data_IF_052123453466
#
_entry.id   IF_052123453466
#
_cell.length_a   1.000
_cell.length_b   1.000
_cell.length_c   1.000
_cell.angle_alpha   90.00
_cell.angle_beta   90.00
_cell.angle_gamma   90.00
#
_symmetry.space_group_name_H-M   'P 1'
#
loop_
_entity.id
_entity.type
_entity.pdbx_description
1 polymer ?
#
# COMPACT_ATOMS: atom_id res chain seq x y z
N UNK A 1 16.64 -0.87 -24.95
CA UNK A 1 16.59 0.25 -23.79
C UNK A 1 17.05 -0.53 -22.24
N UNK A 2 18.40 -0.31 -22.14
CA UNK A 2 19.08 -0.97 -21.52
C UNK A 2 19.27 0.11 -20.77
N UNK A 3 19.26 0.43 -19.43
CA UNK A 3 20.00 1.11 -18.19
C UNK A 3 19.18 1.16 -16.71
N UNK A 4 20.67 0.40 -16.33
CA UNK A 4 20.46 1.16 -14.61
C UNK A 4 19.37 0.88 -13.46
N UNK A 5 19.95 0.43 -12.30
CA UNK A 5 21.00 0.37 -11.44
C UNK A 5 21.10 -0.78 -10.60
N UNK A 6 21.75 -1.80 -10.63
CA UNK A 6 22.27 -2.25 -9.36
C UNK A 6 22.72 -1.73 -8.17
N UNK A 7 22.03 -1.19 -7.71
CA UNK A 7 22.94 -0.73 -6.09
C UNK A 7 24.00 -1.89 -5.69
N UNK A 8 24.84 -2.15 -6.35
CA UNK A 8 26.25 -2.63 -5.43
C UNK A 8 26.89 -1.59 -4.61
N UNK A 9 26.92 -1.04 -3.59
CA UNK A 9 27.29 -0.58 -2.08
C UNK A 9 28.85 -1.67 -2.78
N UNK A 10 29.89 -0.64 -2.89
CA UNK A 10 30.76 -1.68 -2.69
C UNK A 10 31.30 -1.24 -1.37
N UNK A 11 31.42 -1.92 -0.57
CA UNK A 11 32.14 -2.16 0.71
C UNK A 11 33.63 -2.62 0.29
N UNK A 12 34.36 -1.52 -0.40
CA UNK A 12 35.60 -1.12 0.00
C UNK A 12 36.07 -1.43 1.05
N UNK A 13 36.06 -2.65 1.95
CA UNK A 13 36.59 -2.91 3.18
C UNK A 13 38.28 -3.24 2.92
N UNK A 14 38.82 -1.98 3.11
CA UNK A 14 40.38 -2.00 2.96
C UNK A 14 40.72 -3.06 4.17
N UNK A 15 40.88 -4.41 3.66
CA UNK A 15 41.59 -5.41 4.46
C UNK A 15 42.98 -4.88 4.24
N UNK A 16 43.19 -3.92 5.40
CA UNK A 16 44.69 -3.61 5.11
C UNK A 16 45.51 -5.18 6.16
N UNK A 17 46.39 -5.87 5.28
CA UNK A 17 46.87 -7.07 6.50
C UNK A 17 47.27 -5.95 7.53
N UNK A 18 47.69 -6.71 8.58
CA UNK A 18 47.64 -5.76 10.00
C UNK A 18 49.66 -6.50 10.10
N UNK A 19 49.53 -4.83 10.14
CA UNK A 19 51.28 -4.96 9.22
C UNK A 19 52.01 -5.01 10.92
N UNK A 20 53.02 -6.35 11.23
CA UNK A 20 53.34 -6.07 12.62
C UNK A 20 54.49 -4.98 12.49
N UNK A 21 53.67 -4.30 13.80
CA UNK A 21 54.55 -2.65 13.50
C UNK A 21 55.81 -3.15 14.69
N UNK A 22 56.95 -2.88 14.54
CA UNK A 22 57.91 -2.78 15.34
C UNK A 22 58.49 -4.77 15.48
N UNK A 23 59.54 -4.81 14.51
CA UNK A 23 60.66 -5.52 14.71
C UNK A 23 61.71 -4.63 15.14
N UNK A 24 61.51 -4.92 16.43
CA UNK A 24 63.00 -4.18 17.72
C UNK A 24 64.18 -5.42 16.79
N UNK A 25 64.70 -5.42 15.98
CA UNK A 25 66.00 -6.24 15.51
C UNK A 25 67.05 -5.92 16.25
N UNK A 26 67.87 -6.70 16.66
CA UNK A 26 68.89 -6.39 17.86
C UNK A 26 68.69 -5.22 19.37
N UNK A 27 68.10 -6.55 20.18
CA UNK A 27 68.68 -6.10 21.65
C UNK A 27 69.87 -6.38 21.11
N UNK A 28 71.07 -5.00 21.72
CA UNK A 28 72.56 -5.02 21.10
C UNK A 28 73.05 -6.00 22.58
N UNK A 29 73.74 -6.82 22.59
CA UNK A 29 73.96 -7.31 23.87
C UNK A 29 75.34 -6.60 24.32
N UNK A 30 75.22 -6.24 25.64
CA UNK A 30 76.35 -5.32 26.60
C UNK A 30 77.36 -5.91 26.44
N UNK A 31 78.62 -5.58 26.64
CA UNK A 31 79.46 -6.69 26.88
C UNK A 31 80.12 -5.71 28.20
N UNK A 32 79.63 -6.06 29.22
CA UNK A 32 80.37 -5.30 30.80
C UNK A 32 82.10 -5.11 30.70
N UNK A 33 82.61 -6.56 30.14
CA UNK A 33 83.85 -6.54 30.50
C UNK A 33 85.22 -5.57 29.37
N UNK A 34 84.23 -5.52 28.11
CA UNK A 34 84.97 -4.98 27.03
C UNK A 34 84.57 -3.26 27.48
N UNK A 35 83.39 -2.69 28.12
CA UNK A 35 83.28 -1.27 28.61
C UNK A 35 84.56 -1.03 29.88
N UNK A 36 84.52 -1.86 30.37
CA UNK A 36 85.49 -1.58 31.59
C UNK A 36 86.79 -1.54 31.53
N UNK A 37 87.74 -2.18 30.63
CA UNK A 37 88.82 -2.55 29.81
C UNK A 37 88.94 -1.30 28.96
N UNK A 38 87.76 -0.44 28.01
CA UNK A 38 88.21 0.56 27.30
C UNK A 38 87.98 1.92 28.37
N UNK A 39 87.43 2.11 29.56
CA UNK A 39 87.01 3.05 30.45
C UNK A 39 88.81 3.28 31.28
N UNK A 40 89.52 2.10 31.50
CA UNK A 40 90.91 1.97 32.02
C UNK A 40 91.37 2.58 30.86
N UNK A 41 91.51 2.24 29.41
CA UNK A 41 92.66 2.17 28.85
C UNK A 41 92.44 3.36 28.36
N UNK A 42 91.65 3.98 27.86
CA UNK A 42 91.58 5.27 27.19
C UNK A 42 90.99 6.23 27.96
N UNK A 43 90.22 6.50 28.98
CA UNK A 43 89.74 7.08 30.03
C UNK A 43 90.47 7.38 31.42
N UNK A 44 91.48 6.84 31.67
CA UNK A 44 92.20 6.45 32.65
C UNK A 44 91.44 6.47 33.91
N UNK A 45 90.50 5.88 33.69
CA UNK A 45 90.16 5.98 35.17
C UNK A 45 90.48 4.72 35.87
N UNK A 46 90.30 4.99 37.79
CA UNK A 46 90.49 3.66 38.66
C UNK A 46 89.74 2.56 38.06
N UNK A 47 90.21 0.88 38.39
CA UNK A 47 89.19 0.26 38.56
C UNK A 47 88.39 -0.22 39.35
N UNK A 48 88.29 0.49 40.40
CA UNK A 48 86.62 0.29 41.35
C UNK A 48 85.81 1.55 40.12
N UNK A 49 86.13 2.47 40.16
CA UNK A 49 85.63 4.00 39.80
C UNK A 49 84.68 3.33 37.85
N UNK A 50 85.47 2.66 36.92
CA UNK A 50 85.57 1.61 36.22
C UNK A 50 84.35 0.86 36.67
N UNK A 51 84.40 -0.18 37.21
CA UNK A 51 83.51 -1.00 37.27
C UNK A 51 81.95 -0.36 38.25
N UNK A 52 82.17 0.54 38.82
CA UNK A 52 80.52 1.15 39.07
C UNK A 52 80.22 1.92 38.33
N UNK A 53 81.11 2.71 37.27
CA UNK A 53 80.24 3.01 35.84
C UNK A 53 79.62 2.38 35.25
N UNK A 54 80.28 0.79 34.85
CA UNK A 54 79.58 0.12 34.03
C UNK A 54 78.47 -0.46 35.14
N UNK A 55 78.73 -0.61 36.27
CA UNK A 55 77.40 -1.47 37.21
C UNK A 55 76.03 -0.56 37.21
N UNK A 56 76.02 1.06 37.02
CA UNK A 56 75.02 1.78 36.73
C UNK A 56 74.19 2.20 35.41
N UNK A 57 75.34 1.72 34.10
CA UNK A 57 74.87 1.57 32.91
C UNK A 57 74.37 0.45 33.06
N UNK A 58 74.36 -0.31 33.31
CA UNK A 58 74.30 -1.81 33.15
C UNK A 58 72.82 -1.97 33.82
N UNK A 59 72.46 -1.09 34.67
CA UNK A 59 71.08 -0.96 35.80
C UNK A 59 70.31 -0.15 34.89
N UNK A 60 70.95 0.94 33.95
CA UNK A 60 69.37 1.23 33.34
C UNK A 60 69.43 0.81 31.67
N UNK A 61 70.21 -0.13 31.18
CA UNK A 61 70.34 -0.73 30.61
C UNK A 61 69.32 -1.92 30.62
N UNK A 62 69.38 -2.74 31.56
CA UNK A 62 68.41 -3.45 31.68
C UNK A 62 66.98 -3.10 32.39
N UNK A 63 67.10 -1.85 32.97
CA UNK A 63 65.53 -1.11 33.40
C UNK A 63 65.18 -0.41 32.18
N UNK A 64 65.84 -0.15 30.93
CA UNK A 64 64.99 0.17 29.70
C UNK A 64 64.98 -1.18 28.98
N UNK A 65 65.27 -2.39 28.69
CA UNK A 65 65.27 -3.43 28.37
C UNK A 65 63.96 -4.24 28.80
N UNK A 66 63.70 -4.11 30.40
CA UNK A 66 62.67 -4.49 30.69
C UNK A 66 61.31 -3.79 30.47
N UNK A 67 61.26 -2.69 30.86
CA UNK A 67 60.16 -1.28 29.82
C UNK A 67 60.32 -1.49 28.80
N UNK A 68 60.43 -1.82 27.69
CA UNK A 68 60.32 -2.00 26.80
C UNK A 68 59.92 -3.72 26.51
N UNK A 69 60.53 -4.31 27.04
CA UNK A 69 59.82 -5.97 26.66
C UNK A 69 58.59 -6.05 27.92
N UNK A 70 58.36 -5.38 28.53
CA UNK A 70 56.66 -5.51 28.85
C UNK A 70 55.86 -4.96 28.13
N UNK A 71 56.50 -4.22 27.23
CA UNK A 71 54.92 -3.54 25.82
C UNK A 71 54.93 -4.37 24.79
N UNK A 72 56.36 -5.53 24.67
CA UNK A 72 55.99 -6.48 23.74
C UNK A 72 55.07 -7.78 23.80
N UNK A 73 54.52 -7.91 22.91
CA UNK A 73 53.53 -8.74 22.63
C UNK A 73 54.12 -10.19 22.20
N UNK A 74 54.03 -11.49 22.63
CA UNK A 74 54.85 -12.55 22.34
C UNK A 74 54.30 -12.96 20.92
N UNK A 75 55.00 -13.12 19.82
CA UNK A 75 55.06 -14.00 18.93
C UNK A 75 53.40 -15.31 18.72
N UNK A 76 53.51 -15.86 20.30
CA UNK A 76 52.64 -16.76 20.01
C UNK A 76 51.30 -15.82 20.59
N UNK A 77 51.11 -14.91 21.37
CA UNK A 77 50.15 -14.44 21.52
C UNK A 77 49.24 -13.72 20.10
N UNK A 78 49.94 -12.97 19.79
CA UNK A 78 49.93 -12.60 18.33
C UNK A 78 49.33 -13.25 17.22
N UNK A 79 49.82 -14.27 17.64
CA UNK A 79 49.71 -15.60 16.34
C UNK A 79 47.71 -15.95 16.73
N UNK A 80 47.77 -16.13 18.27
CA UNK A 80 46.51 -16.27 18.83
C UNK A 80 45.26 -15.79 18.31
N UNK A 81 45.21 -14.00 18.65
CA UNK A 81 44.57 -13.69 18.52
C UNK A 81 44.32 -13.21 17.29
N UNK A 82 45.24 -13.52 16.46
CA UNK A 82 44.96 -13.31 14.57
C UNK A 82 43.98 -14.30 13.93
N UNK A 83 44.69 -15.78 15.07
CA UNK A 83 43.54 -16.87 14.77
C UNK A 83 41.96 -16.35 15.10
N UNK A 84 42.15 -16.26 16.15
CA UNK A 84 40.75 -16.02 17.22
C UNK A 84 39.84 -14.84 16.19
N UNK A 85 40.46 -13.58 15.71
CA UNK A 85 40.25 -12.68 14.56
C UNK A 85 39.43 -13.68 13.80
N UNK A 86 40.28 -14.17 12.73
CA UNK A 86 39.88 -15.17 11.47
C UNK A 86 39.00 -16.08 11.58
N UNK A 87 38.43 -16.38 13.07
CA UNK A 87 37.45 -17.20 13.38
C UNK A 87 36.27 -16.89 13.54
N UNK A 88 36.32 -15.79 14.18
CA UNK A 88 35.24 -14.69 14.52
C UNK A 88 34.68 -14.18 13.16
N UNK A 89 35.57 -13.87 12.16
CA UNK A 89 35.19 -13.49 11.16
C UNK A 89 34.83 -14.21 10.45
N UNK A 90 34.94 -15.61 10.55
CA UNK A 90 34.74 -16.63 9.27
C UNK A 90 33.05 -16.97 9.83
N UNK A 91 32.53 -16.78 10.99
CA UNK A 91 31.51 -17.20 11.77
C UNK A 91 30.40 -15.76 11.70
N UNK A 92 30.95 -15.07 11.68
CA UNK A 92 29.85 -13.56 11.31
C UNK A 92 29.61 -13.55 9.71
N UNK A 93 30.55 -14.34 9.32
CA UNK A 93 30.15 -14.50 7.68
C UNK A 93 28.95 -15.19 7.68
N UNK A 94 29.08 -16.49 7.95
CA UNK A 94 28.27 -17.45 8.24
C UNK A 94 26.80 -17.28 8.49
N UNK A 95 27.02 -16.42 9.38
CA UNK A 95 25.86 -15.74 10.15
C UNK A 95 25.09 -14.85 8.90
N UNK A 96 25.70 -13.91 8.60
CA UNK A 96 25.30 -12.88 7.36
C UNK A 96 24.72 -13.49 6.50
N UNK A 97 25.75 -14.49 6.02
CA UNK A 97 24.75 -15.63 4.72
C UNK A 97 23.50 -16.09 5.20
N UNK A 98 23.55 -16.48 6.35
CA UNK A 98 22.33 -17.27 6.84
C UNK A 98 20.98 -16.32 6.94
N UNK A 99 21.10 -15.15 7.61
CA UNK A 99 20.34 -14.65 7.85
C UNK A 99 19.94 -13.84 6.30
N UNK A 100 21.00 -13.10 5.81
CA UNK A 100 20.45 -13.07 3.89
C UNK A 100 19.41 -13.72 3.23
N UNK A 101 19.82 -15.41 3.26
CA UNK A 101 19.33 -16.28 3.05
C UNK A 101 17.92 -16.19 3.56
N UNK A 102 17.72 -16.19 4.38
CA UNK A 102 16.68 -16.46 5.19
C UNK A 102 15.38 -15.17 5.02
N UNK A 103 16.13 -14.13 5.12
CA UNK A 103 15.39 -13.03 5.14
C UNK A 103 15.01 -12.42 3.09
N UNK A 104 15.75 -13.21 2.72
CA UNK A 104 15.40 -13.31 1.13
C UNK A 104 14.72 -14.06 0.60
N UNK A 105 14.65 -15.62 1.48
CA UNK A 105 13.29 -16.17 1.38
C UNK A 105 12.27 -15.85 1.63
N UNK A 106 11.97 -14.87 2.92
CA UNK A 106 10.49 -14.82 3.49
C UNK A 106 10.22 -13.50 2.71
N UNK A 107 11.11 -12.72 2.56
CA UNK A 107 10.60 -11.44 1.41
C UNK A 107 9.78 -12.12 0.29
N UNK A 108 10.36 -12.88 -0.46
CA UNK A 108 9.92 -13.43 -1.50
C UNK A 108 8.47 -14.27 -1.18
N UNK A 109 8.13 -15.04 -0.33
CA UNK A 109 7.20 -15.70 0.29
C UNK A 109 6.19 -14.49 0.22
N UNK A 110 6.06 -13.26 1.37
CA UNK A 110 5.59 -12.42 1.54
C UNK A 110 4.92 -11.35 -0.11
N UNK A 111 6.34 -11.73 -1.06
CA UNK A 111 5.87 -10.61 -2.56
C UNK A 111 4.87 -11.75 -3.26
N UNK A 112 4.98 -13.15 -3.01
CA UNK A 112 4.08 -14.04 -3.59
C UNK A 112 2.95 -14.58 -3.08
N UNK A 113 2.48 -14.42 -2.12
CA UNK A 113 1.62 -13.70 -1.08
C UNK A 113 0.52 -12.66 -2.00
N UNK A 114 1.56 -11.52 -1.37
CA UNK A 114 0.93 -10.21 -1.62
C UNK A 114 0.25 -10.21 -3.65
N UNK A 115 0.95 -10.45 -4.11
CA UNK A 115 0.76 -11.02 -5.37
C UNK A 115 -0.40 -11.95 -5.60
N UNK A 116 -0.86 -13.09 -5.39
CA UNK A 116 -2.06 -14.20 -4.86
C UNK A 116 -3.44 -13.04 -4.89
N UNK A 117 -3.13 -12.38 -3.37
CA UNK A 117 -3.82 -11.02 -2.52
C UNK A 117 -4.73 -10.26 -3.59
N UNK A 118 -3.70 -9.65 -4.06
CA UNK A 118 -3.82 -8.91 -5.55
C UNK A 118 -4.73 -9.23 -6.26
N UNK A 119 -4.58 -10.48 -7.03
CA UNK A 119 -4.69 -11.34 -8.13
C UNK A 119 -6.56 -12.19 -7.60
N UNK A 120 -6.37 -12.16 -6.36
CA UNK A 120 -7.73 -12.59 -5.85
C UNK A 120 -8.61 -11.47 -5.75
N UNK A 121 -8.34 -10.30 -5.34
CA UNK A 121 -8.67 -9.10 -5.06
C UNK A 121 -9.54 -8.56 -6.35
N UNK A 122 -8.63 -8.66 -7.26
CA UNK A 122 -9.07 -7.87 -8.58
C UNK A 122 -10.01 -9.14 -9.29
N UNK A 123 -9.85 -10.40 -9.05
CA UNK A 123 -11.43 -11.27 -9.79
C UNK A 123 -12.50 -11.13 -8.95
N UNK A 124 -12.23 -10.86 -7.45
CA UNK A 124 -13.33 -10.63 -6.07
C UNK A 124 -13.75 -9.18 -7.37
N UNK A 125 -13.29 -8.30 -7.66
CA UNK A 125 -14.25 -6.94 -8.11
C UNK A 125 -14.57 -6.99 -8.98
N UNK A 126 -14.02 -7.46 -9.90
CA UNK A 126 -14.46 -7.53 -11.48
C UNK A 126 -15.91 -8.66 -11.50
N UNK A 127 -15.72 -9.57 -10.60
CA UNK A 127 -17.10 -10.66 -10.30
C UNK A 127 -18.21 -9.58 -9.58
N UNK A 128 -17.89 -8.59 -8.47
CA UNK A 128 -18.85 -7.80 -7.85
C UNK A 128 -19.25 -6.51 -9.20
N UNK A 129 -18.23 -6.20 -9.66
CA UNK A 129 -18.72 -5.61 -10.44
C UNK A 129 -19.81 -5.77 -11.76
N UNK A 130 -19.65 -6.70 -12.19
CA UNK A 130 -20.18 -7.51 -13.36
C UNK A 130 -21.61 -8.01 -12.59
N UNK A 131 -21.79 -8.63 -11.64
CA UNK A 131 -22.82 -8.58 -10.93
C UNK A 131 -24.11 -7.19 -10.48
N UNK A 132 -23.12 -6.23 -9.84
CA UNK A 132 -24.06 -5.11 -9.52
C UNK A 132 -24.43 -4.54 -11.29
N UNK A 133 -23.54 -4.56 -11.92
CA UNK A 133 -24.21 -3.77 -13.66
C UNK A 133 -25.24 -5.07 -14.08
N UNK A 134 -25.23 -6.20 -13.58
CA UNK A 134 -26.62 -7.44 -13.67
C UNK A 134 -27.82 -6.61 -13.30
N UNK A 135 -27.43 -6.74 -11.88
CA UNK A 135 -28.33 -5.70 -10.60
C UNK A 135 -29.21 -5.13 -11.35
N UNK A 136 -28.13 -4.03 -11.68
CA UNK A 136 -28.76 -2.78 -12.00
C UNK A 136 -29.60 -2.80 -13.41
N UNK A 137 -29.13 -3.62 -14.35
CA UNK A 137 -30.00 -3.53 -16.04
C UNK A 137 -31.40 -4.51 -15.19
N UNK A 138 -30.95 -5.35 -14.42
CA UNK A 138 -32.91 -5.91 -13.94
C UNK A 138 -33.29 -5.11 -13.59
N UNK A 139 -33.05 -4.11 -12.87
CA UNK A 139 -33.92 -3.35 -11.92
C UNK A 139 -34.48 -2.36 -12.98
N UNK A 140 -33.94 -2.25 -14.02
CA UNK A 140 -34.16 -0.58 -15.00
C UNK A 140 -35.26 -1.43 -15.93
N UNK A 141 -34.81 -3.04 -16.01
CA UNK A 141 -36.04 -3.65 -17.35
C UNK A 141 -37.61 -4.03 -16.14
N UNK A 142 -36.90 -4.15 -14.89
CA UNK A 142 -38.56 -4.13 -14.27
C UNK A 142 -38.91 -3.18 -14.08
N UNK A 143 -38.43 -1.90 -13.92
CA UNK A 143 -38.97 -1.00 -13.56
C UNK A 143 -39.33 -0.21 -14.86
N UNK A 144 -38.91 -0.40 -16.33
CA UNK A 144 -39.39 -0.39 -17.15
C UNK A 144 -40.74 -0.69 -17.74
N UNK A 145 -40.53 -1.91 -17.13
CA UNK A 145 -41.90 -3.20 -17.53
C UNK A 145 -43.05 -2.16 -16.55
N UNK A 146 -42.87 -2.22 -15.29
CA UNK A 146 -43.95 -1.17 -14.83
C UNK A 146 -44.59 -0.01 -15.11
N UNK A 147 -43.49 0.77 -15.70
CA UNK A 147 -44.02 2.45 -16.29
C UNK A 147 -44.67 1.75 -17.17
N UNK A 148 -44.55 1.15 -18.14
CA UNK A 148 -45.22 0.41 -19.46
C UNK A 148 -46.76 -0.46 -18.85
N UNK A 149 -46.74 -1.13 -17.71
CA UNK A 149 -47.80 -1.53 -17.43
C UNK A 149 -48.83 -0.49 -16.73
N UNK A 150 -48.04 0.63 -15.86
CA UNK A 150 -48.99 1.59 -15.63
C UNK A 150 -49.35 2.76 -16.75
N UNK A 151 -48.56 2.90 -17.78
CA UNK A 151 -48.88 3.23 -18.44
C UNK A 151 -50.11 3.15 -19.56
N UNK A 152 -50.22 1.52 -19.60
CA UNK A 152 -51.47 0.76 -20.55
C UNK A 152 -52.55 1.05 -19.66
N UNK A 153 -52.43 0.75 -18.33
CA UNK A 153 -53.48 0.73 -17.49
C UNK A 153 -54.31 2.27 -17.53
N UNK A 154 -53.28 3.07 -17.25
CA UNK A 154 -53.83 4.79 -17.51
C UNK A 154 -54.92 5.34 -18.88
N UNK A 155 -53.79 4.62 -19.90
CA UNK A 155 -54.15 4.61 -21.45
C UNK A 155 -55.77 3.76 -21.15
N UNK A 156 -55.59 2.96 -20.97
CA UNK A 156 -57.25 2.21 -20.75
C UNK A 156 -58.39 2.93 -19.55
N UNK A 157 -57.90 3.62 -18.90
CA UNK A 157 -58.73 4.22 -17.94
C UNK A 157 -59.41 5.33 -18.49
N UNK A 158 -58.49 5.89 -19.58
CA UNK A 158 -58.54 7.62 -20.21
C UNK A 158 -59.67 7.12 -20.95
N UNK A 159 -59.83 5.91 -21.65
CA UNK A 159 -60.34 5.26 -22.76
C UNK A 159 -61.96 4.89 -22.36
N UNK A 160 -62.11 4.42 -21.22
CA UNK A 160 -63.47 4.03 -20.43
C UNK A 160 -64.11 5.88 -20.05
N UNK A 161 -63.38 6.55 -19.53
CA UNK A 161 -63.70 7.97 -19.14
C UNK A 161 -64.52 8.12 -20.68
N UNK A 162 -63.72 8.62 -21.69
CA UNK A 162 -64.06 9.11 -23.13
C UNK A 162 -65.45 8.65 -23.45
N UNK A 163 -65.51 6.80 -23.04
CA UNK A 163 -66.75 6.14 -23.70
C UNK A 163 -67.63 6.42 -22.81
N UNK A 164 -68.18 6.85 -21.55
CA UNK A 164 -68.81 7.32 -20.38
C UNK A 164 -69.18 8.81 -20.80
N UNK A 165 -68.02 9.29 -20.95
CA UNK A 165 -68.67 11.05 -21.94
C UNK A 165 -69.66 10.93 -22.72
N UNK A 166 -69.11 9.96 -23.83
CA UNK A 166 -69.63 9.92 -25.12
C UNK A 166 -71.04 9.74 -24.73
N UNK A 167 -71.63 8.27 -23.53
CA UNK A 167 -72.82 8.16 -23.33
C UNK A 167 -73.74 9.19 -22.87
N UNK A 168 -73.06 9.72 -21.69
CA UNK A 168 -73.49 11.05 -21.15
C UNK A 168 -74.20 12.12 -21.92
N UNK A 169 -73.23 12.65 -23.17
CA UNK A 169 -73.50 13.47 -24.44
C UNK A 169 -74.94 12.76 -24.87
N UNK A 170 -74.57 11.16 -25.35
CA UNK A 170 -75.69 10.98 -26.01
C UNK A 170 -77.29 10.81 -25.10
N UNK A 171 -77.05 10.91 -23.79
CA UNK A 171 -78.23 10.81 -23.56
C UNK A 171 -78.77 12.31 -22.91
N UNK A 172 -77.84 12.93 -22.93
CA UNK A 172 -78.55 14.68 -22.42
C UNK A 172 -79.11 14.90 -24.44
N UNK A 173 -78.32 14.54 -25.26
CA UNK A 173 -79.16 14.66 -26.40
C UNK A 173 -80.70 14.34 -26.55
N UNK A 174 -80.60 12.99 -26.68
CA UNK A 174 -81.86 12.46 -25.99
C UNK A 174 -82.77 13.24 -25.53
N UNK A 175 -82.77 13.48 -24.14
CA UNK A 175 -83.97 14.14 -23.21
C UNK A 175 -83.68 15.52 -24.05
N UNK A 176 -82.92 16.67 -24.96
CA UNK A 176 -82.95 17.76 -25.15
C UNK A 176 -84.21 17.24 -26.30
N UNK A 177 -84.19 16.02 -27.52
CA UNK A 177 -85.13 15.44 -28.26
C UNK A 177 -86.38 15.75 -27.67
N UNK A 178 -86.27 14.16 -26.89
CA UNK A 178 -87.91 14.29 -26.13
C UNK A 178 -88.22 15.29 -25.23
N UNK A 179 -87.60 16.19 -24.55
CA UNK A 179 -88.31 18.24 -24.21
C UNK A 179 -89.12 18.56 -25.24
N UNK A 180 -87.83 18.71 -26.55
CA UNK A 180 -88.45 19.30 -27.67
C UNK A 180 -89.60 18.86 -27.98
N UNK A 181 -89.82 17.80 -27.91
CA UNK A 181 -91.13 16.99 -28.91
C UNK A 181 -92.68 16.82 -27.64
N UNK A 182 -92.07 16.83 -26.05
CA UNK A 182 -93.12 17.27 -25.27
C UNK A 182 -93.34 18.82 -25.93
N UNK A 183 -92.90 19.58 -25.72
CA UNK A 183 -93.35 21.18 -26.12
C UNK A 183 -93.44 21.69 -27.28
N UNK A 184 -93.40 20.49 -28.41
CA UNK A 184 -94.36 20.58 -29.72
C UNK A 184 -95.99 20.15 -29.46
N UNK A 185 -96.38 18.80 -28.94
CA UNK A 185 -96.95 18.17 -28.61
C UNK A 185 -98.31 19.48 -27.76
N UNK A 186 -97.80 20.14 -26.56
CA UNK A 186 -98.16 20.98 -25.99
C UNK A 186 -98.70 21.96 -26.60
N UNK A 187 -97.51 22.51 -27.85
CA UNK A 187 -98.19 23.32 -28.89
C UNK A 187 -99.77 23.12 -29.33
N UNK A 188 -99.29 21.45 -30.03
CA UNK A 188 -100.50 21.18 -30.83
C UNK A 188 -101.62 21.39 -29.99
N UNK A 189 -101.37 20.60 -29.02
CA UNK A 189 -102.74 20.64 -27.87
C UNK A 189 -103.14 22.15 -27.41
N UNK A 190 -102.23 23.20 -27.05
CA UNK A 190 -103.24 24.58 -27.03
C UNK A 190 -103.73 24.87 -28.43
N UNK A 191 -103.26 25.33 -29.71
CA UNK A 191 -103.55 25.51 -30.63
C UNK A 191 -105.07 24.52 -30.84
N UNK A 192 -105.35 23.40 -30.95
CA UNK A 192 -106.36 22.41 -30.82
C UNK A 192 -106.88 23.17 -29.89
N UNK A 193 -107.02 23.57 -28.87
CA UNK A 193 -108.01 23.71 -27.71
C UNK A 193 -108.47 24.83 -28.08
N UNK A 194 -108.10 26.12 -28.21
CA UNK A 194 -108.19 27.31 -28.87
C UNK A 194 -108.97 27.28 -29.66
N UNK A 195 -108.67 26.63 -30.73
CA UNK A 195 -109.88 26.20 -32.17
C UNK A 195 -110.83 25.80 -31.65
N UNK A 196 -111.11 24.96 -30.91
CA UNK A 196 -112.19 24.42 -30.38
C UNK A 196 -113.12 25.37 -29.82
N UNK A 197 -112.43 26.21 -28.60
CA UNK A 197 -113.16 27.54 -27.71
C UNK A 197 -113.89 28.05 -28.73
N UNK A 198 -112.93 28.20 -30.33
CA UNK A 198 -113.64 29.47 -30.88
C UNK A 198 -114.83 29.15 -31.58
N UNK A 199 -114.60 27.68 -32.08
CA UNK A 199 -115.77 26.88 -32.92
C UNK A 199 -116.89 26.89 -32.03
N UNK A 200 -116.61 26.75 -30.30
CA UNK A 200 -118.04 26.50 -29.62
C UNK A 200 -118.46 27.55 -29.21
N UNK A 201 -117.98 28.40 -29.16
CA UNK A 201 -118.40 30.08 -29.21
C UNK A 201 -118.89 30.89 -30.23
N UNK A 202 -118.50 30.09 -31.60
CA UNK A 202 -119.20 30.70 -32.66
C UNK A 202 -120.48 29.81 -32.74
N UNK A 203 -120.82 28.65 -32.24
CA UNK A 203 -121.92 27.75 -32.73
C UNK A 203 -123.20 28.34 -30.96
N UNK A 204 -122.56 29.04 -30.13
CA UNK A 204 -123.32 29.67 -29.35
C UNK A 204 -123.98 31.37 -29.79
N UNK A 205 -123.26 31.57 -30.53
CA UNK A 205 -123.64 32.91 -30.89
C UNK A 205 -124.74 33.41 -31.96
N UNK A 206 -124.42 32.30 -33.03
CA UNK A 206 -125.01 32.13 -34.30
C UNK A 206 -126.29 30.87 -33.96
#
# INVERSE_FOLDING_TARGET
MNLLARHHTSLFFCAQPFTPIRCISSITKFDTRKFVQTLQEKGGFDPKQAEAAVSVVNGAINDGIYSITNNLVTKETLSSIAYQQKVDFAKLKGELQTMDKSEFTTLKKEQEKLRTDLTNLKNRLKEEITKNQASVRLDLNLEKGRIREESSINELKIEDTFSRIDEEVANMQSQIKSVKTQVLQWLMGVSTGTLAVLLAVGRFLY
#
